data_IF_878808317431
#
_entry.id   IF_878808317431
#
_cell.length_a   1.000
_cell.length_b   1.000
_cell.length_c   1.000
_cell.angle_alpha   90.00
_cell.angle_beta   90.00
_cell.angle_gamma   90.00
#
_symmetry.space_group_name_H-M   'P 1'
#
loop_
_entity.id
_entity.type
_entity.pdbx_description
1 polymer ?
#
# COMPACT_ATOMS: atom_id res chain seq x y z
N UNK A 1 -7.00 50.44 7.20
CA UNK A 1 -7.93 50.39 8.31
C UNK A 1 -7.16 49.21 9.57
N UNK A 2 -5.98 49.61 9.96
CA UNK A 2 -5.56 50.43 11.18
C UNK A 2 -6.80 50.29 12.45
N UNK A 3 -6.27 49.48 13.45
CA UNK A 3 -6.41 49.26 15.00
C UNK A 3 -7.71 48.97 15.36
N UNK A 4 -7.59 47.65 16.43
CA UNK A 4 -8.10 47.57 17.56
C UNK A 4 -7.01 47.01 18.43
N UNK A 5 -6.16 47.38 19.58
CA UNK A 5 -6.02 47.15 20.44
C UNK A 5 -6.71 45.87 21.59
N UNK A 6 -6.20 45.04 21.96
CA UNK A 6 -5.92 45.25 22.98
C UNK A 6 -6.60 45.35 24.39
N UNK A 7 -6.57 43.89 25.26
CA UNK A 7 -6.46 44.27 26.95
C UNK A 7 -6.85 42.41 27.29
N UNK A 8 -6.25 41.97 28.36
CA UNK A 8 -6.51 40.48 29.27
C UNK A 8 -5.64 39.66 29.65
N UNK A 9 -4.24 40.56 30.16
CA UNK A 9 -3.34 39.07 31.07
C UNK A 9 -4.28 39.32 32.54
N UNK A 10 -3.77 38.22 32.59
CA UNK A 10 -3.61 37.52 34.13
C UNK A 10 -2.91 36.36 34.44
N UNK A 11 -1.63 36.66 35.11
CA UNK A 11 -0.52 36.12 35.59
C UNK A 11 -1.12 35.54 36.96
N UNK A 12 -1.25 33.87 37.66
CA UNK A 12 -1.10 33.70 38.41
C UNK A 12 0.06 32.57 38.80
N UNK A 13 0.86 32.56 39.98
CA UNK A 13 2.47 32.37 40.11
C UNK A 13 2.09 30.95 41.03
N UNK A 14 3.06 30.31 41.25
CA UNK A 14 3.63 29.58 41.83
C UNK A 14 2.90 28.70 43.32
N UNK A 15 3.63 27.31 42.85
CA UNK A 15 3.49 26.51 44.03
C UNK A 15 4.58 25.20 44.02
N UNK A 16 6.08 26.25 44.01
CA UNK A 16 7.04 24.95 44.60
C UNK A 16 6.30 23.63 46.06
N UNK A 17 6.69 22.17 45.60
CA UNK A 17 6.52 21.74 46.55
C UNK A 17 8.14 20.46 46.18
N UNK A 18 8.59 20.69 47.16
CA UNK A 18 10.18 19.86 47.93
C UNK A 18 9.97 18.44 47.81
N UNK A 19 10.96 17.69 47.38
CA UNK A 19 11.30 16.42 48.07
C UNK A 19 12.71 15.65 47.12
N UNK A 20 13.85 16.03 47.29
CA UNK A 20 14.44 14.99 48.06
C UNK A 20 14.49 13.23 47.62
N UNK A 21 15.54 13.29 46.85
CA UNK A 21 16.85 12.71 47.36
C UNK A 21 16.60 10.81 47.23
N UNK A 22 17.50 10.43 46.45
CA UNK A 22 18.05 9.08 46.70
C UNK A 22 18.80 8.49 45.71
N UNK A 23 20.06 8.85 45.74
CA UNK A 23 20.98 8.26 44.98
C UNK A 23 21.22 7.01 45.21
N UNK A 24 21.67 6.30 44.25
CA UNK A 24 22.40 5.23 43.73
C UNK A 24 22.88 4.64 42.07
N UNK A 25 24.71 4.93 42.57
CA UNK A 25 25.57 4.20 41.92
C UNK A 25 24.81 3.77 40.79
N UNK A 26 25.85 4.34 39.01
CA UNK A 26 27.33 3.66 38.67
C UNK A 26 27.70 2.23 38.16
N UNK A 27 27.13 1.76 36.89
CA UNK A 27 28.54 0.76 36.33
C UNK A 27 28.14 0.75 35.21
N UNK A 28 29.79 1.52 34.54
CA UNK A 28 30.15 1.40 33.61
C UNK A 28 30.86 0.15 33.35
N UNK A 29 31.48 -0.24 31.70
CA UNK A 29 32.62 -1.11 31.37
C UNK A 29 31.90 -2.68 30.99
N UNK A 30 32.25 -3.00 29.83
CA UNK A 30 32.57 -2.36 28.89
C UNK A 30 32.66 -3.09 27.45
N UNK A 31 33.25 -2.68 26.34
CA UNK A 31 33.54 -2.77 25.10
C UNK A 31 34.07 -4.05 24.94
N UNK A 32 33.74 -5.00 23.85
CA UNK A 32 34.79 -5.39 23.38
C UNK A 32 34.63 -5.99 21.82
N UNK A 33 35.60 -4.96 20.96
CA UNK A 33 35.66 -5.45 19.72
C UNK A 33 35.89 -6.82 19.07
N UNK A 34 35.92 -6.90 17.94
CA UNK A 34 36.46 -8.40 17.32
C UNK A 34 36.26 -9.44 17.16
N UNK A 35 35.49 -9.55 15.80
CA UNK A 35 35.87 -11.30 14.78
C UNK A 35 36.10 -10.84 13.97
N UNK A 36 36.79 -10.69 12.72
CA UNK A 36 36.85 -10.87 11.53
C UNK A 36 37.29 -12.18 11.37
N UNK A 37 36.92 -13.11 10.21
CA UNK A 37 37.31 -14.13 9.43
C UNK A 37 36.25 -14.93 8.40
N UNK A 38 36.39 -14.47 7.19
CA UNK A 38 37.21 -15.21 6.27
C UNK A 38 36.23 -16.14 5.53
N UNK A 39 35.52 -16.18 4.26
CA UNK A 39 35.24 -16.92 3.66
C UNK A 39 34.83 -16.65 2.14
N UNK A 40 36.01 -17.03 1.10
CA UNK A 40 36.27 -17.68 0.09
C UNK A 40 34.79 -17.96 -1.13
N UNK A 41 35.75 -17.39 -2.01
CA UNK A 41 35.04 -17.29 -3.49
C UNK A 41 34.92 -18.81 -4.05
N UNK A 42 33.87 -19.51 -4.91
CA UNK A 42 34.26 -19.95 -6.04
C UNK A 42 33.09 -19.90 -6.82
N UNK A 43 33.77 -19.86 -8.16
CA UNK A 43 33.24 -19.78 -9.78
C UNK A 43 32.20 -21.34 -9.67
N UNK A 44 31.57 -20.31 -10.87
CA UNK A 44 30.82 -21.10 -11.56
C UNK A 44 31.39 -20.94 -13.40
N UNK A 45 31.47 -22.08 -13.84
CA UNK A 45 31.47 -22.29 -14.95
C UNK A 45 30.78 -23.50 -15.71
N UNK A 46 30.76 -23.23 -16.81
CA UNK A 46 30.05 -23.73 -17.70
C UNK A 46 30.59 -25.43 -17.74
N UNK A 47 29.21 -26.17 -18.12
CA UNK A 47 29.71 -27.68 -19.31
C UNK A 47 29.07 -27.31 -20.59
N UNK A 48 29.21 -27.33 -21.59
CA UNK A 48 29.06 -27.94 -22.85
C UNK A 48 29.36 -29.39 -23.07
N UNK A 49 28.47 -30.05 -23.77
CA UNK A 49 28.80 -30.98 -24.34
C UNK A 49 28.41 -30.87 -25.59
N UNK A 50 29.22 -31.55 -26.88
CA UNK A 50 28.72 -31.68 -28.24
C UNK A 50 29.30 -32.94 -28.38
N UNK A 51 28.79 -33.51 -29.77
CA UNK A 51 29.24 -34.37 -31.09
C UNK A 51 28.76 -35.89 -30.70
N UNK A 52 28.47 -36.74 -31.56
CA UNK A 52 28.59 -36.55 -32.99
C UNK A 52 27.92 -37.39 -33.80
N UNK A 53 27.07 -37.54 -34.51
CA UNK A 53 26.25 -38.35 -35.82
C UNK A 53 27.11 -39.22 -36.92
N UNK A 54 27.20 -40.67 -37.30
CA UNK A 54 27.43 -41.23 -38.10
C UNK A 54 27.84 -42.76 -38.24
N UNK A 55 27.45 -43.34 -39.16
CA UNK A 55 26.19 -44.35 -40.16
C UNK A 55 26.62 -45.69 -40.11
N UNK A 56 25.64 -46.03 -40.88
CA UNK A 56 24.49 -47.16 -41.86
C UNK A 56 25.67 -48.41 -42.01
N UNK A 57 25.83 -49.84 -41.68
CA UNK A 57 25.92 -50.74 -43.14
C UNK A 57 24.93 -52.23 -42.35
N UNK A 58 24.64 -52.43 -43.69
CA UNK A 58 23.57 -53.90 -43.83
C UNK A 58 24.09 -55.12 -43.20
N UNK A 59 23.30 -56.06 -42.83
CA UNK A 59 23.59 -57.77 -43.33
C UNK A 59 22.37 -58.48 -42.95
N UNK A 60 21.43 -59.08 -43.99
CA UNK A 60 21.29 -60.91 -44.01
C UNK A 60 20.52 -61.47 -42.60
N UNK A 61 19.50 -61.81 -42.94
CA UNK A 61 18.99 -63.29 -43.29
C UNK A 61 17.24 -63.16 -43.32
N UNK A 62 17.05 -63.88 -44.14
CA UNK A 62 15.48 -64.64 -44.83
C UNK A 62 15.36 -65.74 -43.91
N UNK A 63 14.63 -65.93 -43.31
CA UNK A 63 12.99 -67.53 -43.60
C UNK A 63 12.34 -67.45 -43.34
N UNK A 64 10.91 -67.81 -44.24
CA UNK A 64 9.99 -67.61 -44.29
C UNK A 64 8.83 -68.89 -43.36
N UNK A 65 7.04 -68.66 -43.89
CA UNK A 65 6.12 -67.86 -43.37
C UNK A 65 5.08 -68.67 -42.79
N UNK A 66 4.28 -68.23 -41.95
CA UNK A 66 3.42 -68.69 -41.37
C UNK A 66 2.04 -67.57 -41.41
N UNK A 67 0.95 -68.25 -42.13
CA UNK A 67 -0.45 -67.77 -42.01
C UNK A 67 -1.15 -69.10 -41.73
N UNK A 68 -2.67 -68.88 -41.64
CA UNK A 68 -3.38 -67.74 -40.89
C UNK A 68 -3.82 -68.67 -39.44
N UNK A 69 -4.32 -67.60 -38.61
CA UNK A 69 -4.75 -68.18 -36.97
C UNK A 69 -5.90 -66.98 -36.71
N UNK A 70 -7.27 -67.34 -36.42
CA UNK A 70 -8.24 -66.47 -36.80
C UNK A 70 -8.42 -65.46 -35.63
N UNK A 71 -8.97 -64.53 -35.89
CA UNK A 71 -9.37 -63.08 -34.78
C UNK A 71 -10.31 -64.21 -33.89
N UNK A 72 -10.03 -63.64 -32.46
CA UNK A 72 -11.65 -63.49 -31.46
C UNK A 72 -11.84 -61.81 -31.95
N UNK A 73 -13.32 -62.15 -31.95
CA UNK A 73 -13.79 -60.95 -31.93
C UNK A 73 -13.79 -60.30 -30.23
N UNK A 74 -13.13 -59.13 -30.48
CA UNK A 74 -13.05 -58.35 -29.09
C UNK A 74 -14.06 -57.45 -29.12
N UNK A 75 -15.07 -58.18 -27.98
CA UNK A 75 -16.09 -56.95 -27.61
C UNK A 75 -15.45 -55.53 -27.44
N UNK A 76 -15.40 -54.75 -27.67
CA UNK A 76 -15.45 -52.71 -27.45
C UNK A 76 -16.33 -52.98 -25.78
N UNK A 77 -16.02 -53.26 -24.86
CA UNK A 77 -16.14 -51.98 -23.76
C UNK A 77 -16.47 -50.58 -23.71
N UNK A 78 -16.62 -49.74 -24.45
CA UNK A 78 -16.61 -48.40 -24.24
C UNK A 78 -17.17 -47.86 -22.85
N UNK A 79 -16.21 -47.36 -21.96
CA UNK A 79 -16.88 -46.76 -20.73
C UNK A 79 -17.42 -45.48 -21.50
N UNK A 80 -18.78 -45.63 -20.42
CA UNK A 80 -19.67 -45.08 -21.02
C UNK A 80 -18.91 -43.51 -20.49
N UNK A 81 -18.94 -42.32 -21.08
CA UNK A 81 -19.00 -40.86 -20.57
C UNK A 81 -19.31 -40.67 -18.96
N UNK A 82 -18.56 -40.31 -17.79
CA UNK A 82 -18.77 -40.22 -16.59
C UNK A 82 -19.28 -38.98 -17.17
N UNK A 83 -20.46 -38.55 -17.24
CA UNK A 83 -21.19 -37.06 -17.22
C UNK A 83 -20.42 -36.31 -16.18
N UNK A 84 -19.73 -35.79 -16.44
CA UNK A 84 -19.09 -34.62 -16.49
C UNK A 84 -20.26 -33.78 -16.07
N UNK A 85 -20.92 -33.30 -14.51
CA UNK A 85 -21.48 -32.18 -13.86
C UNK A 85 -21.26 -30.65 -14.50
N UNK A 86 -21.79 -30.81 -15.82
CA UNK A 86 -21.39 -29.42 -16.30
C UNK A 86 -22.03 -28.62 -15.06
N UNK A 87 -21.40 -27.65 -14.69
CA UNK A 87 -21.79 -27.06 -12.96
C UNK A 87 -22.23 -25.68 -14.30
N UNK A 88 -23.65 -25.87 -14.61
CA UNK A 88 -24.25 -25.05 -15.49
C UNK A 88 -23.91 -23.53 -14.68
N UNK A 89 -23.92 -22.39 -15.56
CA UNK A 89 -23.22 -21.18 -15.25
C UNK A 89 -24.36 -20.96 -13.81
N UNK A 90 -23.89 -21.16 -12.78
CA UNK A 90 -24.90 -20.12 -11.61
C UNK A 90 -25.57 -18.98 -12.49
N UNK A 91 -26.44 -18.60 -12.88
CA UNK A 91 -27.42 -17.25 -13.32
C UNK A 91 -26.71 -16.07 -11.88
N UNK A 92 -25.45 -15.56 -12.06
CA UNK A 92 -25.33 -14.26 -10.98
C UNK A 92 -26.28 -13.54 -10.84
N UNK A 93 -27.26 -13.37 -9.95
CA UNK A 93 -28.32 -12.72 -9.84
C UNK A 93 -28.15 -11.89 -8.88
N UNK A 94 -28.76 -10.28 -9.07
CA UNK A 94 -28.33 -9.32 -8.21
C UNK A 94 -29.23 -9.36 -6.99
N UNK A 95 -28.24 -9.57 -5.76
CA UNK A 95 -29.37 -9.32 -4.57
C UNK A 95 -28.55 -8.02 -3.93
N UNK A 96 -29.80 -6.86 -3.69
CA UNK A 96 -29.58 -6.05 -3.30
C UNK A 96 -28.81 -6.18 -1.24
N UNK A 97 -27.61 -4.91 -1.27
CA UNK A 97 -27.20 -5.72 0.03
C UNK A 97 -27.94 -5.43 1.32
N UNK A 98 -27.92 -6.47 2.11
CA UNK A 98 -29.41 -6.50 3.23
C UNK A 98 -28.64 -6.63 4.67
N UNK A 99 -27.16 -5.63 4.87
CA UNK A 99 -26.58 -5.19 5.98
C UNK A 99 -26.23 -3.82 5.66
N UNK A 100 -25.63 -3.46 6.68
CA UNK A 100 -24.64 -2.18 7.01
C UNK A 100 -25.63 -1.07 6.40
N UNK A 101 -24.65 0.17 6.49
CA UNK A 101 -25.11 1.56 6.54
C UNK A 101 -25.75 1.72 4.83
N UNK A 102 -25.24 0.97 3.44
CA UNK A 102 -25.75 1.26 2.19
C UNK A 102 -27.21 0.41 2.12
N UNK A 103 -28.04 -0.31 2.99
CA UNK A 103 -28.96 -1.14 2.94
C UNK A 103 -29.86 -0.17 3.55
N UNK A 104 -29.40 0.86 4.79
CA UNK A 104 -30.58 1.89 4.78
C UNK A 104 -30.68 2.90 4.02
N UNK A 105 -29.45 2.93 2.55
CA UNK A 105 -29.90 4.03 2.19
C UNK A 105 -31.32 4.01 0.81
N UNK A 106 -32.18 5.40 0.82
CA UNK A 106 -33.07 4.74 -0.61
C UNK A 106 -32.50 3.48 -1.59
N UNK A 107 -33.38 3.46 -2.21
CA UNK A 107 -33.13 2.34 -2.83
C UNK A 107 -32.68 2.43 -4.58
N UNK A 108 -33.18 3.67 -4.88
CA UNK A 108 -32.27 4.90 -5.75
C UNK A 108 -30.98 5.29 -5.61
N UNK A 109 -30.46 5.08 -4.26
CA UNK A 109 -28.99 5.64 -4.01
C UNK A 109 -28.03 4.12 -3.59
N UNK A 110 -28.65 2.90 -3.76
CA UNK A 110 -27.70 1.92 -3.30
C UNK A 110 -27.00 1.61 -4.61
N UNK A 111 -27.27 1.53 -6.18
CA UNK A 111 -26.31 1.60 -7.21
C UNK A 111 -25.41 3.06 -7.20
N UNK A 112 -25.75 3.89 -6.46
CA UNK A 112 -24.41 5.28 -6.69
C UNK A 112 -23.61 4.25 -5.16
N UNK A 113 -24.30 4.43 -3.85
CA UNK A 113 -23.17 3.59 -2.92
C UNK A 113 -21.98 2.67 -3.61
N UNK A 114 -22.60 1.37 -4.24
CA UNK A 114 -21.60 0.29 -4.65
C UNK A 114 -20.84 0.79 -6.21
N UNK A 115 -21.47 2.03 -6.76
CA UNK A 115 -20.43 2.53 -7.88
C UNK A 115 -19.09 3.06 -7.41
N UNK A 116 -18.90 3.96 -6.00
CA UNK A 116 -18.17 4.35 -5.40
C UNK A 116 -17.40 3.20 -4.49
N UNK A 117 -17.90 1.77 -4.29
CA UNK A 117 -17.70 0.56 -3.86
C UNK A 117 -17.77 1.55 -2.02
N UNK A 118 -18.43 1.79 -1.78
CA UNK A 118 -19.04 2.17 -0.23
C UNK A 118 -19.31 0.90 0.40
N UNK A 119 -19.39 -0.22 -0.01
CA UNK A 119 -19.52 -1.75 0.31
C UNK A 119 -18.07 -2.08 0.44
N UNK A 120 -17.37 -1.66 -0.05
CA UNK A 120 -16.37 -2.48 0.55
C UNK A 120 -14.58 -1.17 0.08
N UNK A 121 -15.12 -0.57 1.68
CA UNK A 121 -14.42 0.70 1.83
C UNK A 121 -12.83 0.48 1.68
N UNK A 122 -12.29 -0.84 1.41
CA UNK A 122 -10.60 -1.02 1.87
C UNK A 122 -10.01 -0.15 0.68
N UNK A 123 -10.09 0.12 -0.24
CA UNK A 123 -9.55 1.03 -1.30
C UNK A 123 -9.50 2.65 -0.62
N UNK A 124 -10.65 2.94 0.05
CA UNK A 124 -10.81 4.44 0.56
C UNK A 124 -9.48 4.05 1.88
N UNK A 125 -9.73 3.17 2.75
CA UNK A 125 -8.52 2.90 3.92
C UNK A 125 -6.88 3.25 3.36
N UNK A 126 -6.94 2.70 1.97
CA UNK A 126 -5.39 2.02 1.61
C UNK A 126 -5.10 3.98 1.07
N UNK A 127 -6.10 4.28 0.06
CA UNK A 127 -5.73 5.83 0.11
C UNK A 127 -5.39 6.70 1.32
N UNK A 128 -5.97 6.89 2.02
CA UNK A 128 -6.02 7.64 3.46
C UNK A 128 -5.13 7.40 3.97
N UNK A 129 -4.23 6.10 4.01
CA UNK A 129 -3.07 5.54 4.91
C UNK A 129 -2.11 6.60 4.97
N UNK A 130 -1.94 6.75 3.49
CA UNK A 130 -0.38 7.37 3.27
C UNK A 130 -0.59 8.93 3.62
N UNK A 131 -1.92 9.48 3.52
CA UNK A 131 -2.36 11.30 3.88
C UNK A 131 -1.70 10.86 5.66
N UNK A 132 -2.59 9.79 6.19
CA UNK A 132 -2.39 10.20 7.53
C UNK A 132 -0.85 10.20 8.44
N UNK A 133 -0.45 8.96 7.29
CA UNK A 133 1.20 9.12 8.29
C UNK A 133 1.82 10.19 7.70
N UNK A 134 1.83 10.81 6.56
CA UNK A 134 2.32 11.86 6.14
C UNK A 134 2.12 12.91 7.34
N UNK A 135 0.38 12.97 7.61
CA UNK A 135 -0.28 14.39 8.35
C UNK A 135 0.85 14.36 9.84
N UNK A 136 0.63 12.63 10.27
CA UNK A 136 1.29 12.41 12.00
C UNK A 136 3.17 12.69 11.92
N UNK A 137 3.75 11.99 10.68
CA UNK A 137 4.94 12.63 10.86
C UNK A 137 5.46 14.26 10.20
N UNK A 138 4.47 14.75 9.67
CA UNK A 138 4.37 16.51 9.46
C UNK A 138 4.15 17.07 10.54
N UNK A 139 3.65 16.92 11.45
CA UNK A 139 2.96 17.61 12.75
C UNK A 139 4.37 18.00 13.71
N UNK A 140 5.21 17.25 13.88
CA UNK A 140 6.69 17.79 14.34
C UNK A 140 7.46 18.92 13.85
N UNK A 141 7.16 19.30 12.63
CA UNK A 141 7.69 20.19 11.61
C UNK A 141 7.40 21.49 11.60
N UNK A 142 6.18 21.22 12.19
CA UNK A 142 5.54 22.40 11.99
C UNK A 142 5.85 23.28 13.33
N UNK A 143 5.55 24.72 13.16
CA UNK A 143 6.43 25.55 14.16
C UNK A 143 4.98 26.79 14.03
N UNK A 144 4.60 26.67 15.56
CA UNK A 144 4.65 25.45 16.76
C UNK A 144 4.31 24.25 16.12
N UNK A 145 4.61 23.11 17.05
CA UNK A 145 4.56 21.53 17.07
C UNK A 145 2.80 21.65 16.60
N UNK A 146 2.35 20.94 15.51
CA UNK A 146 0.77 21.35 15.66
C UNK A 146 -0.29 20.66 16.42
N UNK A 147 -0.78 21.22 16.58
CA UNK A 147 -2.34 20.70 17.83
C UNK A 147 -3.00 19.45 17.07
N UNK A 148 -2.94 18.88 18.00
CA UNK A 148 -4.23 17.60 18.51
C UNK A 148 -5.27 17.82 17.21
N UNK A 149 -5.99 19.36 17.16
CA UNK A 149 -7.28 19.62 16.62
C UNK A 149 -6.41 19.94 15.14
N UNK A 150 -5.43 20.27 14.99
CA UNK A 150 -5.41 20.16 13.76
C UNK A 150 -4.55 19.15 12.82
N UNK A 151 -4.12 18.41 13.42
CA UNK A 151 -3.99 17.48 12.85
C UNK A 151 -5.02 16.44 12.69
N UNK A 152 -6.25 16.60 13.79
CA UNK A 152 -7.26 15.06 13.30
C UNK A 152 -7.86 16.09 12.01
N UNK A 153 -7.51 17.57 12.07
CA UNK A 153 -8.80 18.46 11.16
C UNK A 153 -8.12 17.73 9.77
N UNK A 154 -7.41 18.41 9.69
CA UNK A 154 -6.22 17.48 8.31
C UNK A 154 -6.59 16.34 7.84
N UNK A 155 -6.16 15.36 8.82
CA UNK A 155 -6.71 13.98 8.84
C UNK A 155 -7.85 13.79 8.70
N UNK A 156 -9.08 14.72 8.82
CA UNK A 156 -10.42 14.30 8.55
C UNK A 156 -10.69 15.14 7.15
N UNK A 157 -10.06 15.80 6.42
CA UNK A 157 -10.29 16.66 5.08
C UNK A 157 -9.61 15.03 4.12
N UNK A 158 -8.33 14.57 4.62
CA UNK A 158 -8.09 13.45 3.94
C UNK A 158 -8.81 12.25 3.79
N UNK A 159 -9.33 11.78 4.60
CA UNK A 159 -10.42 10.90 4.97
C UNK A 159 -11.25 11.26 3.96
N UNK A 160 -12.39 12.26 4.00
CA UNK A 160 -13.22 12.67 3.12
C UNK A 160 -12.40 12.76 1.63
N UNK A 161 -11.37 13.68 1.58
CA UNK A 161 -10.72 13.04 0.18
C UNK A 161 -10.38 12.06 -0.46
N UNK A 162 -10.00 11.29 0.49
CA UNK A 162 -9.77 9.42 0.03
C UNK A 162 -11.13 9.01 -0.34
N UNK A 163 -11.93 9.28 0.49
CA UNK A 163 -13.48 8.54 0.30
C UNK A 163 -13.82 9.20 -1.38
N UNK A 164 -13.90 10.54 -1.30
CA UNK A 164 -14.58 11.04 -2.78
C UNK A 164 -13.89 10.31 -4.04
N UNK A 165 -12.63 10.61 -4.04
CA UNK A 165 -11.63 10.71 -4.70
C UNK A 165 -11.57 8.79 -5.10
N UNK A 166 -11.30 8.16 -4.51
CA UNK A 166 -11.51 6.76 -4.70
C UNK A 166 -12.65 6.49 -5.28
N UNK A 167 -14.13 6.80 -4.82
CA UNK A 167 -15.04 7.21 -5.58
C UNK A 167 -15.76 7.18 -6.85
N UNK A 168 -14.97 8.52 -7.52
CA UNK A 168 -14.44 9.01 -8.40
C UNK A 168 -13.77 7.85 -9.54
N UNK A 169 -12.32 7.68 -8.99
CA UNK A 169 -11.77 6.25 -9.76
C UNK A 169 -12.18 5.15 -9.85
N UNK A 170 -13.34 4.81 -8.86
CA UNK A 170 -14.03 3.11 -8.91
C UNK A 170 -15.12 3.66 -10.23
N UNK A 171 -15.65 4.79 -10.20
CA UNK A 171 -16.52 5.26 -11.56
C UNK A 171 -16.08 5.24 -13.00
N UNK A 172 -15.07 6.10 -12.98
CA UNK A 172 -14.34 6.32 -13.91
C UNK A 172 -13.37 4.80 -14.47
N UNK A 173 -13.17 3.82 -13.83
CA UNK A 173 -12.69 2.88 -13.93
C UNK A 173 -13.93 2.18 -14.35
N UNK A 174 -14.97 2.11 -13.88
CA UNK A 174 -16.29 1.10 -14.78
C UNK A 174 -16.77 1.71 -16.19
N UNK A 175 -17.00 3.47 -16.18
CA UNK A 175 -17.26 4.09 -17.20
C UNK A 175 -16.64 3.24 -18.48
N UNK A 176 -15.22 3.13 -18.09
CA UNK A 176 -14.03 2.66 -19.23
C UNK A 176 -14.15 1.03 -19.53
N UNK A 177 -14.36 0.00 -18.67
CA UNK A 177 -14.75 -0.96 -18.67
C UNK A 177 -16.09 -1.68 -18.64
N UNK A 178 -17.28 -0.54 -19.01
CA UNK A 178 -18.31 -0.85 -19.24
C UNK A 178 -18.72 -1.95 -19.93
N UNK A 179 -18.23 -2.15 -21.42
CA UNK A 179 -18.40 -3.06 -22.69
C UNK A 179 -17.84 -4.57 -21.96
N UNK A 180 -16.44 -4.26 -21.15
CA UNK A 180 -15.93 -5.75 -21.10
C UNK A 180 -16.61 -6.37 -19.38
N UNK A 181 -16.66 -5.39 -18.35
CA UNK A 181 -17.31 -5.69 -17.20
C UNK A 181 -18.90 -6.60 -16.92
N UNK A 182 -19.60 -6.89 -18.37
CA UNK A 182 -20.75 -7.54 -18.42
C UNK A 182 -20.43 -8.98 -18.93
N UNK A 183 -19.19 -9.47 -19.20
CA UNK A 183 -18.53 -10.55 -19.64
C UNK A 183 -18.15 -11.06 -18.61
N UNK A 184 -17.48 -10.32 -17.32
CA UNK A 184 -16.81 -10.95 -16.82
C UNK A 184 -17.24 -11.76 -15.20
N UNK A 185 -17.03 -12.53 -14.09
CA UNK A 185 -17.91 -13.37 -13.48
C UNK A 185 -18.24 -12.13 -12.36
N UNK A 186 -16.97 -11.62 -11.84
CA UNK A 186 -16.70 -10.83 -10.77
C UNK A 186 -17.44 -9.30 -10.96
N UNK A 187 -17.47 -8.71 -11.91
CA UNK A 187 -17.90 -7.80 -12.28
C UNK A 187 -19.47 -7.42 -13.20
N UNK A 188 -19.57 -8.30 -13.35
CA UNK A 188 -20.84 -8.39 -13.92
C UNK A 188 -22.24 -7.78 -13.52
N UNK A 189 -22.03 -7.53 -12.14
CA UNK A 189 -22.64 -7.49 -10.84
C UNK A 189 -22.43 -5.97 -10.71
N UNK A 190 -21.36 -5.50 -11.61
CA UNK A 190 -21.51 -3.86 -11.05
C UNK A 190 -22.49 -2.92 -11.52
N UNK A 191 -22.86 -1.69 -11.02
CA UNK A 191 -24.16 -0.68 -11.47
C UNK A 191 -24.02 -0.47 -12.98
N UNK A 192 -22.98 -0.20 -13.49
CA UNK A 192 -22.75 0.02 -14.61
C UNK A 192 -22.97 -1.49 -15.74
N UNK A 193 -22.44 -2.01 -15.43
CA UNK A 193 -22.37 -3.65 -16.20
C UNK A 193 -23.97 -4.16 -16.24
N UNK A 194 -24.59 -3.98 -14.67
CA UNK A 194 -26.12 -4.62 -15.20
C UNK A 194 -27.32 -3.28 -15.10
N UNK A 195 -26.50 -2.45 -15.95
CA UNK A 195 -27.32 -1.56 -16.54
C UNK A 195 -28.44 -0.37 -15.39
N UNK A 196 -28.03 -0.37 -13.84
CA UNK A 196 -28.61 0.00 -13.09
C UNK A 196 -28.47 0.99 -13.05
N UNK A 197 -27.38 1.92 -13.63
CA UNK A 197 -26.85 3.65 -13.72
C UNK A 197 -26.39 3.59 -15.29
N UNK A 198 -27.03 4.56 -15.94
CA UNK A 198 -26.42 4.79 -17.55
C UNK A 198 -25.24 5.54 -17.44
N UNK A 199 -24.22 5.48 -18.27
CA UNK A 199 -22.96 6.02 -18.52
C UNK A 199 -23.28 7.63 -18.32
N UNK A 200 -24.29 8.24 -19.01
CA UNK A 200 -24.34 9.67 -18.81
C UNK A 200 -24.84 10.05 -17.35
N UNK A 201 -25.25 9.39 -16.58
CA UNK A 201 -25.35 9.29 -15.14
C UNK A 201 -24.31 9.42 -14.43
N UNK A 202 -23.63 8.49 -14.28
CA UNK A 202 -22.74 7.54 -14.29
C UNK A 202 -21.22 9.24 -14.08
N UNK A 203 -21.35 9.61 -15.50
CA UNK A 203 -20.51 10.96 -15.48
C UNK A 203 -20.94 12.33 -15.01
N UNK A 204 -22.14 12.44 -14.57
CA UNK A 204 -22.65 13.55 -14.05
C UNK A 204 -22.14 13.13 -12.60
N UNK A 205 -22.63 12.25 -11.96
CA UNK A 205 -21.55 11.84 -10.25
C UNK A 205 -20.66 11.77 -10.62
N UNK A 206 -19.55 11.44 -11.68
CA UNK A 206 -18.56 11.53 -11.11
C UNK A 206 -17.67 13.29 -11.34
N UNK A 207 -18.77 14.26 -12.13
CA UNK A 207 -18.44 15.36 -11.99
C UNK A 207 -18.44 15.74 -10.62
N UNK A 208 -19.87 15.60 -10.55
CA UNK A 208 -19.92 16.22 -8.58
C UNK A 208 -19.30 15.41 -7.67
N UNK A 209 -18.31 13.94 -7.93
CA UNK A 209 -17.39 13.55 -6.74
C UNK A 209 -16.31 14.76 -6.85
N UNK A 210 -15.61 14.89 -8.30
CA UNK A 210 -14.55 15.84 -8.65
C UNK A 210 -14.95 17.43 -8.20
N UNK A 211 -15.78 17.73 -8.15
CA UNK A 211 -16.20 19.22 -7.19
C UNK A 211 -16.43 19.04 -6.18
N UNK A 212 -16.90 18.01 -5.26
CA UNK A 212 -16.90 17.58 -3.96
C UNK A 212 -15.40 17.76 -3.56
N UNK A 213 -14.50 16.80 -4.26
CA UNK A 213 -12.94 16.61 -4.08
C UNK A 213 -12.07 18.42 -4.35
N UNK A 214 -12.74 18.97 -5.01
CA UNK A 214 -12.30 19.93 -5.48
C UNK A 214 -12.28 20.95 -4.26
N UNK A 215 -13.67 21.22 -3.50
CA UNK A 215 -14.42 21.88 -2.41
C UNK A 215 -13.04 21.09 -1.26
N UNK A 216 -12.59 20.05 -1.11
CA UNK A 216 -11.78 19.41 0.00
C UNK A 216 -10.39 20.16 -0.17
N UNK A 217 -10.30 19.84 -1.65
CA UNK A 217 -8.48 20.60 -1.93
C UNK A 217 -8.55 21.87 -1.24
N UNK A 218 -9.54 22.73 -1.91
CA UNK A 218 -9.78 24.09 -1.60
C UNK A 218 -9.53 24.47 0.22
N UNK A 219 -10.15 23.32 0.81
CA UNK A 219 -9.50 23.80 2.51
C UNK A 219 -8.00 23.99 2.68
N UNK A 220 -7.50 22.83 2.09
CA UNK A 220 -5.97 22.86 2.24
C UNK A 220 -5.40 24.56 1.62
N UNK A 221 -4.06 24.57 2.44
CA UNK A 221 -3.44 25.64 1.98
C UNK A 221 -2.97 25.51 0.70
N UNK A 222 -2.63 26.70 -0.16
CA UNK A 222 -2.93 26.83 -1.93
C UNK A 222 -1.89 26.36 -2.29
N UNK A 223 -0.55 25.98 -1.26
CA UNK A 223 0.89 25.58 -1.52
C UNK A 223 0.36 23.81 -1.88
N UNK A 224 -0.22 22.95 -1.31
CA UNK A 224 -1.13 21.66 -1.34
C UNK A 224 -1.61 21.77 -3.44
N UNK A 225 -2.44 22.54 -3.39
CA UNK A 225 -2.40 22.50 -5.19
C UNK A 225 -0.63 22.44 -6.16
N UNK A 226 -0.15 22.59 -5.67
CA UNK A 226 1.18 22.51 -6.29
C UNK A 226 2.01 21.33 -6.29
N UNK A 227 1.60 20.41 -4.94
CA UNK A 227 2.36 19.76 -4.43
C UNK A 227 1.04 18.24 -5.21
N UNK A 228 0.16 18.87 -5.49
CA UNK A 228 -1.62 17.74 -5.32
C UNK A 228 -1.36 17.74 -7.24
N UNK A 229 -1.01 18.71 -8.32
CA UNK A 229 -0.92 19.03 -9.49
C UNK A 229 -0.39 17.79 -10.55
N UNK A 230 1.31 17.44 -9.81
CA UNK A 230 1.62 16.42 -10.52
C UNK A 230 1.53 15.06 -10.37
N UNK A 231 0.90 14.63 -9.53
CA UNK A 231 -0.13 13.10 -9.09
C UNK A 231 -1.51 12.97 -9.91
N UNK A 232 -1.29 13.69 -10.55
CA UNK A 232 -2.62 13.69 -11.75
C UNK A 232 -2.26 13.17 -12.73
N UNK A 233 -0.52 12.68 -13.36
CA UNK A 233 0.18 12.39 -14.50
C UNK A 233 -0.17 10.86 -14.00
N UNK A 234 0.10 10.38 -12.57
CA UNK A 234 -0.19 9.01 -12.18
C UNK A 234 -1.51 8.50 -12.43
N UNK A 235 -2.16 9.42 -11.80
CA UNK A 235 -3.53 8.84 -11.94
C UNK A 235 -4.11 8.87 -13.19
N UNK A 236 -3.67 9.61 -14.32
CA UNK A 236 -4.30 9.51 -15.93
C UNK A 236 -3.28 8.31 -16.14
N UNK A 237 -2.17 7.66 -15.88
CA UNK A 237 -1.20 6.84 -16.65
C UNK A 237 -1.76 5.30 -15.96
N UNK A 238 -2.19 5.01 -14.79
CA UNK A 238 -2.58 4.00 -14.19
C UNK A 238 -3.56 2.96 -15.29
N UNK A 239 -4.52 3.63 -15.55
CA UNK A 239 -5.21 2.58 -16.43
C UNK A 239 -4.76 2.23 -18.07
N UNK A 240 -3.80 2.76 -17.98
CA UNK A 240 -2.97 2.75 -19.43
C UNK A 240 -2.00 1.87 -19.17
N UNK A 241 -1.41 1.48 -17.78
CA UNK A 241 -0.26 0.80 -16.99
C UNK A 241 -0.98 -0.68 -17.09
N UNK A 242 -2.30 -1.11 -16.72
CA UNK A 242 -2.74 -2.19 -17.02
C UNK A 242 -3.02 -2.78 -18.67
N UNK A 243 -2.41 -2.11 -19.49
CA UNK A 243 -2.53 -2.93 -21.23
C UNK A 243 -1.18 -2.41 -21.46
N UNK A 244 -0.65 -1.87 -21.26
CA UNK A 244 0.95 -2.12 -21.53
C UNK A 244 2.55 -2.59 -20.63
N UNK A 245 2.02 -3.00 -19.36
CA UNK A 245 2.91 -3.59 -18.29
C UNK A 245 2.18 -4.43 -17.37
N UNK A 246 3.46 -5.63 -16.77
CA UNK A 246 3.18 -6.77 -16.53
C UNK A 246 2.94 -6.26 -14.93
N UNK A 247 3.28 -5.11 -14.44
CA UNK A 247 3.60 -4.23 -13.02
C UNK A 247 2.55 -3.13 -13.10
N UNK A 248 1.30 -3.47 -13.57
CA UNK A 248 0.44 -2.27 -13.17
C UNK A 248 0.15 -1.95 -11.15
N UNK A 249 0.84 -2.57 -11.06
CA UNK A 249 0.32 -1.96 -9.12
C UNK A 249 1.91 -1.28 -8.85
N UNK A 250 2.52 -0.83 -9.58
CA UNK A 250 3.84 -0.02 -9.57
C UNK A 250 3.14 1.57 -9.65
N UNK A 251 2.45 1.25 -10.70
CA UNK A 251 1.55 2.62 -11.39
C UNK A 251 0.84 2.76 -10.28
N UNK A 252 -0.26 2.13 -9.98
CA UNK A 252 -1.61 2.04 -8.52
C UNK A 252 -0.51 2.50 -7.67
N UNK A 253 0.89 1.98 -7.10
CA UNK A 253 1.64 2.81 -5.72
C UNK A 253 2.12 4.02 -6.14
N UNK A 254 2.72 3.93 -7.03
CA UNK A 254 2.94 5.81 -7.44
C UNK A 254 1.64 6.89 -7.24
N UNK A 255 0.07 6.45 -7.88
CA UNK A 255 -0.81 7.02 -7.76
C UNK A 255 -1.43 6.68 -5.97
N UNK A 256 -1.85 6.13 -5.38
CA UNK A 256 -2.03 5.71 -4.13
C UNK A 256 -1.59 6.48 -2.91
N UNK A 257 0.02 6.17 -3.25
CA UNK A 257 0.78 6.90 -2.11
C UNK A 257 1.41 8.01 -1.79
N UNK A 258 0.56 9.04 -3.22
CA UNK A 258 1.09 10.34 -3.14
C UNK A 258 0.39 11.11 -1.71
N UNK A 259 -0.28 10.61 -0.92
CA UNK A 259 -0.77 11.39 -0.22
C UNK A 259 0.43 11.25 0.96
N UNK A 260 1.32 10.59 0.77
CA UNK A 260 2.38 10.37 2.25
C UNK A 260 3.23 11.44 1.76
N UNK A 261 3.14 12.79 0.47
CA UNK A 261 4.06 14.04 0.98
C UNK A 261 2.51 14.74 0.95
N UNK A 262 1.60 14.79 1.25
CA UNK A 262 0.54 16.16 1.48
C UNK A 262 0.50 16.41 2.63
N UNK A 263 1.07 15.33 3.78
CA UNK A 263 0.53 16.06 5.05
C UNK A 263 1.63 16.76 5.46
N UNK A 264 2.34 17.43 4.57
CA UNK A 264 3.49 18.44 5.00
C UNK A 264 3.09 19.52 4.61
N UNK A 265 2.89 20.50 3.53
CA UNK A 265 2.17 21.39 3.03
C UNK A 265 0.65 21.54 3.63
N UNK A 266 0.09 20.39 4.18
CA UNK A 266 -1.12 20.64 4.66
C UNK A 266 -0.98 21.64 6.36
N UNK A 267 -0.10 21.35 6.79
CA UNK A 267 0.10 21.33 7.93
C UNK A 267 1.69 22.81 7.87
N UNK A 268 1.69 23.29 6.65
CA UNK A 268 2.46 24.62 5.91
C UNK A 268 3.55 24.17 6.40
N UNK A 269 4.32 23.01 6.07
CA UNK A 269 5.65 22.73 5.77
C UNK A 269 6.23 22.65 4.53
N UNK A 270 6.66 23.68 4.36
CA UNK A 270 7.57 23.46 2.68
C UNK A 270 8.46 22.83 2.40
N UNK A 271 7.96 21.37 1.52
CA UNK A 271 8.96 20.30 1.37
C UNK A 271 10.52 21.01 0.52
N UNK A 272 10.13 22.04 0.27
CA UNK A 272 11.23 22.27 -1.03
C UNK A 272 12.07 22.88 -0.29
N UNK A 273 11.87 23.96 0.90
CA UNK A 273 12.57 24.66 1.53
C UNK A 273 13.71 24.32 2.96
N UNK A 274 12.73 22.89 3.15
CA UNK A 274 13.19 22.10 4.33
C UNK A 274 13.32 20.77 3.76
N UNK A 275 15.37 20.60 3.76
CA UNK A 275 15.88 19.49 3.26
C UNK A 275 15.07 18.26 4.04
N UNK A 276 15.34 18.28 5.48
CA UNK A 276 14.46 17.11 6.23
C UNK A 276 13.42 16.76 5.87
N UNK A 277 12.73 17.40 5.81
CA UNK A 277 11.51 17.21 5.86
C UNK A 277 10.96 16.28 4.18
N UNK A 278 11.94 16.95 3.08
CA UNK A 278 12.00 16.25 2.22
C UNK A 278 12.25 15.00 1.84
N UNK A 279 13.06 14.91 2.36
CA UNK A 279 14.03 13.37 3.08
C UNK A 279 13.18 12.48 3.73
N UNK A 280 12.14 13.00 4.52
CA UNK A 280 11.41 12.24 5.29
C UNK A 280 9.95 11.66 4.61
N UNK A 281 9.80 12.64 3.47
CA UNK A 281 8.60 12.69 2.78
C UNK A 281 8.83 12.11 1.46
N UNK A 282 9.65 11.85 0.84
CA UNK A 282 10.65 10.91 -0.34
C UNK A 282 10.60 9.17 0.38
N UNK A 283 11.05 9.11 1.52
CA UNK A 283 11.20 8.10 1.97
C UNK A 283 10.07 7.31 2.44
N UNK A 284 9.08 8.08 3.06
CA UNK A 284 7.95 7.36 3.75
C UNK A 284 7.06 7.28 2.29
N UNK A 285 6.93 7.99 1.15
CA UNK A 285 6.20 8.08 -0.30
C UNK A 285 6.66 6.90 -0.31
N UNK A 286 8.38 6.43 -0.96
CA UNK A 286 8.43 5.06 -1.14
C UNK A 286 8.36 3.57 -0.49
N UNK A 287 8.46 4.17 0.77
CA UNK A 287 7.59 3.38 1.85
C UNK A 287 6.13 2.86 1.29
N UNK A 288 5.51 4.02 1.09
CA UNK A 288 4.01 3.43 0.85
C UNK A 288 3.97 3.11 -0.82
N UNK A 289 4.55 3.11 -1.54
CA UNK A 289 4.66 2.69 -2.67
C UNK A 289 5.21 0.98 -2.52
N UNK A 290 5.81 0.76 -1.84
CA UNK A 290 6.69 -0.63 -1.87
C UNK A 290 5.20 -1.38 -1.04
N UNK A 291 4.51 -0.56 -0.11
CA UNK A 291 3.47 -1.47 0.58
C UNK A 291 2.30 -1.69 -0.09
N UNK A 292 2.26 -0.49 -1.16
CA UNK A 292 1.02 -0.99 -2.18
C UNK A 292 1.42 -2.21 -3.36
N UNK A 293 2.26 -2.51 -3.59
CA UNK A 293 2.74 -3.63 -4.91
C UNK A 293 2.50 -4.35 -3.75
N UNK A 294 2.87 -4.55 -2.52
CA UNK A 294 2.70 -5.76 -1.71
C UNK A 294 1.45 -5.99 -2.07
N UNK A 295 0.42 -5.17 -1.00
CA UNK A 295 -0.78 -5.70 -0.62
C UNK A 295 -1.53 -6.04 -2.12
N UNK A 296 -1.34 -4.96 -3.13
CA UNK A 296 -1.69 -5.37 -4.16
C UNK A 296 -1.48 -6.58 -4.92
N UNK A 297 -0.33 -6.97 -4.70
CA UNK A 297 0.19 -8.19 -5.59
C UNK A 297 -0.47 -9.48 -4.54
N UNK A 298 -0.74 -9.19 -3.56
CA UNK A 298 -2.20 -10.18 -3.00
C UNK A 298 -3.41 -10.42 -3.48
N UNK A 299 -3.52 -8.93 -3.63
CA UNK A 299 -5.02 -9.24 -4.40
C UNK A 299 -5.09 -9.57 -5.87
N UNK A 300 -4.35 -9.16 -6.46
CA UNK A 300 -3.93 -9.69 -8.07
C UNK A 300 -3.55 -11.35 -8.05
N UNK A 301 -3.75 -11.87 -7.01
CA UNK A 301 -3.95 -13.59 -7.15
C UNK A 301 -4.92 -13.88 -6.89
N UNK A 302 -6.04 -13.24 -6.71
CA UNK A 302 -7.59 -13.60 -6.77
C UNK A 302 -8.06 -13.39 -8.03
N UNK A 303 -7.48 -13.09 -9.39
CA UNK A 303 -7.61 -13.16 -10.31
C UNK A 303 -6.73 -13.40 -11.43
N UNK A 304 -5.78 -14.25 -11.03
CA UNK A 304 -4.29 -15.08 -11.67
C UNK A 304 -4.93 -16.21 -12.82
N UNK A 305 -6.06 -17.14 -12.28
CA UNK A 305 -6.72 -17.58 -13.16
C UNK A 305 -7.51 -17.57 -14.15
N UNK A 306 -7.91 -16.32 -14.54
CA UNK A 306 -8.54 -15.91 -15.60
C UNK A 306 -7.47 -14.84 -16.32
N UNK A 307 -6.74 -13.93 -15.56
CA UNK A 307 -5.89 -13.13 -16.58
C UNK A 307 -4.95 -14.28 -17.59
N UNK A 308 -4.77 -15.35 -16.56
CA UNK A 308 -3.73 -16.55 -17.56
C UNK A 308 -4.81 -16.82 -18.93
N UNK A 309 -6.24 -17.23 -18.54
CA UNK A 309 -6.96 -17.56 -19.66
C UNK A 309 -7.16 -16.80 -20.45
N UNK A 310 -7.16 -15.40 -20.32
CA UNK A 310 -7.58 -14.26 -21.24
C UNK A 310 -6.23 -13.35 -21.68
N UNK A 311 -4.94 -14.37 -21.60
CA UNK A 311 -3.82 -13.72 -21.91
C UNK A 311 -3.42 -12.21 -21.42
N UNK A 312 -4.07 -11.93 -20.14
CA UNK A 312 -4.26 -10.36 -19.15
C UNK A 312 -2.38 -10.84 -18.26
N UNK A 313 -1.62 -9.94 -18.75
CA UNK A 313 -0.33 -9.27 -17.92
C UNK A 313 -0.29 -8.98 -16.71
N UNK A 314 -0.02 -10.17 -16.04
CA UNK A 314 -0.22 -9.56 -13.94
C UNK A 314 1.39 -9.59 -13.75
N UNK A 315 1.55 -9.20 -12.49
CA UNK A 315 2.91 -9.24 -11.58
C UNK A 315 2.73 -10.54 -10.76
N UNK A 316 1.03 -11.00 -10.66
CA UNK A 316 1.20 -12.47 -9.89
C UNK A 316 1.38 -13.22 -10.86
N UNK A 317 1.01 -13.58 -11.91
CA UNK A 317 1.50 -14.48 -13.16
C UNK A 317 2.61 -14.37 -13.77
N UNK A 318 3.33 -13.48 -13.55
CA UNK A 318 4.91 -12.95 -13.78
C UNK A 318 5.46 -13.65 -12.76
N UNK A 319 5.42 -13.76 -11.45
CA UNK A 319 6.29 -14.44 -10.85
C UNK A 319 5.65 -15.14 -9.35
N UNK A 320 4.51 -16.11 -9.85
CA UNK A 320 3.75 -16.91 -9.25
C UNK A 320 4.44 -18.25 -8.52
N UNK A 321 5.74 -18.86 -8.95
CA UNK A 321 6.65 -18.97 -7.92
C UNK A 321 7.33 -18.94 -7.23
N UNK A 322 7.71 -17.74 -7.51
CA UNK A 322 8.59 -16.65 -6.22
C UNK A 322 7.46 -15.28 -5.21
N UNK A 323 6.38 -15.90 -5.39
CA UNK A 323 5.50 -14.32 -4.76
C UNK A 323 6.02 -14.49 -3.47
N UNK A 324 6.00 -15.55 -2.42
CA UNK A 324 6.79 -15.13 -1.04
C UNK A 324 8.09 -14.29 -0.80
N UNK A 325 8.79 -14.67 -1.71
CA UNK A 325 9.78 -14.23 -1.97
C UNK A 325 10.08 -12.71 -2.43
N UNK A 326 9.25 -12.16 -3.41
CA UNK A 326 9.18 -10.75 -3.61
C UNK A 326 8.51 -10.07 -2.45
N UNK A 327 7.38 -10.73 -1.96
CA UNK A 327 6.45 -9.74 -1.29
C UNK A 327 7.77 -9.80 0.35
N UNK A 328 8.05 -10.62 0.79
CA UNK A 328 9.50 -10.20 1.56
C UNK A 328 10.31 -9.56 1.12
N UNK A 329 10.60 -9.31 0.16
CA UNK A 329 11.41 -8.08 -0.15
C UNK A 329 10.84 -6.62 -0.56
N UNK A 330 9.68 -6.60 -0.57
CA UNK A 330 8.77 -5.68 -1.06
C UNK A 330 8.60 -4.99 0.95
N UNK A 331 8.49 -6.11 1.61
CA UNK A 331 8.27 -5.68 2.84
C UNK A 331 9.76 -5.34 3.77
N UNK A 332 10.90 -6.00 3.31
CA UNK A 332 11.82 -5.23 3.71
C UNK A 332 12.63 -4.21 3.20
N UNK A 333 11.56 -3.66 2.13
CA UNK A 333 12.12 -2.80 1.52
C UNK A 333 10.98 -1.53 2.32
N UNK A 334 10.07 -1.52 2.40
CA UNK A 334 8.85 -1.01 2.86
C UNK A 334 9.60 -0.56 4.59
N UNK A 335 9.52 -1.25 5.23
CA UNK A 335 10.25 -1.33 6.84
C UNK A 335 11.52 -0.27 6.80
N UNK A 336 12.78 -0.59 5.82
CA UNK A 336 13.94 -0.02 5.72
C UNK A 336 13.70 1.65 5.58
N UNK A 337 12.78 2.04 4.23
CA UNK A 337 12.43 2.85 4.07
C UNK A 337 11.98 3.78 5.11
N UNK A 338 10.38 3.27 6.02
CA UNK A 338 9.92 4.00 7.10
C UNK A 338 11.01 4.17 8.06
N UNK A 339 12.69 3.18 8.41
CA UNK A 339 13.11 3.65 9.24
C UNK A 339 13.97 4.99 8.60
N UNK A 340 14.51 4.82 7.67
CA UNK A 340 14.86 6.21 6.61
C UNK A 340 14.31 7.55 7.01
N UNK A 341 13.02 7.37 6.84
CA UNK A 341 12.00 8.78 7.28
C UNK A 341 12.09 8.68 8.39
N UNK A 342 12.08 8.15 9.06
CA UNK A 342 11.99 7.99 10.92
C UNK A 342 13.73 9.00 11.46
N UNK A 343 14.77 8.28 10.74
CA UNK A 343 15.91 8.79 11.11
C UNK A 343 16.07 10.67 10.44
N UNK A 344 15.40 10.69 9.11
CA UNK A 344 15.58 11.67 8.25
C UNK A 344 14.59 13.05 9.36
N UNK A 345 13.21 12.51 9.81
CA UNK A 345 12.21 13.51 10.94
C UNK A 345 12.87 13.63 12.15
N UNK A 346 14.47 12.89 12.49
CA UNK A 346 14.93 13.21 14.17
C UNK A 346 13.64 12.14 14.84
N UNK A 347 12.99 11.16 14.98
CA UNK A 347 12.23 10.41 15.55
C UNK A 347 12.32 9.51 16.41
N UNK A 348 11.77 9.85 17.88
CA UNK A 348 12.56 8.82 18.88
C UNK A 348 11.79 7.42 18.93
N UNK A 349 12.35 6.77 20.22
CA UNK A 349 12.37 5.37 19.94
C UNK A 349 10.88 4.53 19.67
N UNK A 350 9.82 5.60 20.58
CA UNK A 350 8.78 5.06 20.33
C UNK A 350 8.22 5.08 18.57
N UNK A 351 9.08 5.84 17.97
CA UNK A 351 8.51 5.73 16.18
C UNK A 351 9.32 4.03 15.88
N UNK A 352 10.74 3.90 15.96
CA UNK A 352 11.15 2.51 15.95
C UNK A 352 10.57 1.62 16.39
N UNK A 353 10.27 1.23 17.02
CA UNK A 353 9.59 0.07 18.19
C UNK A 353 8.05 0.27 17.54
N UNK A 354 7.09 1.39 17.22
CA UNK A 354 5.43 1.32 17.62
C UNK A 354 5.43 1.30 16.03
N UNK A 355 5.97 2.42 15.49
CA UNK A 355 5.60 2.53 13.74
C UNK A 355 6.23 1.18 12.87
N UNK A 356 7.87 1.07 13.31
CA UNK A 356 8.64 0.12 12.54
C UNK A 356 8.37 -1.28 12.99
N UNK A 357 8.39 -1.50 14.02
CA UNK A 357 8.07 -2.64 14.79
C UNK A 357 6.70 -3.36 14.38
N UNK A 358 5.65 -2.73 14.25
CA UNK A 358 4.19 -2.74 14.10
C UNK A 358 4.21 -3.38 12.67
N UNK A 359 5.01 -2.67 11.42
CA UNK A 359 4.97 -3.08 10.02
C UNK A 359 6.13 -4.43 10.04
N UNK A 360 6.96 -5.04 10.43
CA UNK A 360 7.43 -5.64 10.57
C UNK A 360 6.97 -6.90 11.19
N UNK A 361 6.01 -6.89 12.13
CA UNK A 361 5.04 -8.06 13.00
C UNK A 361 4.07 -8.20 12.13
N UNK A 362 3.44 -7.44 11.46
CA UNK A 362 2.06 -7.19 10.79
C UNK A 362 2.26 -7.90 9.25
N UNK A 363 3.38 -7.40 8.40
CA UNK A 363 4.02 -7.48 7.20
C UNK A 363 4.22 -9.08 7.45
N UNK A 364 4.92 -8.95 7.79
CA UNK A 364 5.66 -11.04 8.15
C UNK A 364 4.75 -11.64 8.78
N UNK A 365 3.30 -11.10 9.39
CA UNK A 365 2.60 -12.47 9.69
C UNK A 365 1.50 -12.51 8.49
N UNK A 366 1.00 -11.92 7.82
CA UNK A 366 0.67 -11.38 6.04
C UNK A 366 0.93 -12.29 5.46
N UNK A 367 2.86 -12.17 5.36
CA UNK A 367 2.80 -12.82 4.01
C UNK A 367 3.24 -14.41 5.08
N UNK A 368 3.49 -14.68 6.03
CA UNK A 368 3.32 -16.12 6.50
C UNK A 368 2.37 -16.70 6.18
N UNK A 369 1.26 -15.87 6.31
CA UNK A 369 -0.28 -16.78 7.09
C UNK A 369 -0.69 -16.53 5.33
N UNK A 370 -0.34 -15.62 4.28
CA UNK A 370 -1.40 -15.71 3.21
C UNK A 370 -1.45 -16.74 2.10
N UNK A 371 -2.33 -17.75 2.14
CA UNK A 371 -2.36 -18.72 1.15
C UNK A 371 -3.04 -18.13 -0.61
N UNK A 372 -2.01 -17.98 -0.93
CA UNK A 372 -1.78 -16.81 -2.41
C UNK A 372 -3.16 -18.10 -3.67
N UNK A 373 -3.81 -19.58 -2.94
CA UNK A 373 -4.22 -19.81 -3.67
C UNK A 373 -5.77 -20.09 -3.90
N UNK A 374 -5.94 -19.32 -2.56
CA UNK A 374 -7.05 -19.37 -2.06
C UNK A 374 -7.62 -17.69 -2.29
N UNK A 375 -8.83 -17.33 -2.87
CA UNK A 375 -9.04 -16.40 -3.44
C UNK A 375 -9.95 -15.66 -1.80
N UNK A 376 -10.70 -16.37 -1.41
CA UNK A 376 -10.91 -16.07 -0.50
C UNK A 376 -10.08 -15.61 0.91
N UNK A 377 -9.00 -16.79 1.05
CA UNK A 377 -7.70 -16.16 1.70
C UNK A 377 -7.12 -14.74 0.94
N UNK A 378 -7.00 -14.53 -0.11
CA UNK A 378 -6.66 -13.47 -0.58
C UNK A 378 -7.09 -11.86 0.09
N UNK A 379 -8.70 -12.19 -0.42
CA UNK A 379 -9.77 -11.30 0.02
C UNK A 379 -9.32 -10.65 1.66
N UNK A 380 -9.19 -11.86 2.05
CA UNK A 380 -9.32 -11.96 3.87
C UNK A 380 -7.88 -10.81 4.52
N UNK A 381 -6.59 -11.31 3.52
CA UNK A 381 -5.57 -10.57 3.69
C UNK A 381 -6.04 -8.65 3.58
N UNK A 382 -6.14 -9.00 2.06
CA UNK A 382 -6.38 -7.39 1.53
C UNK A 382 -6.95 -6.69 2.35
N UNK A 383 -8.30 -7.02 2.53
CA UNK A 383 -8.63 -6.27 3.47
C UNK A 383 -9.01 -5.94 5.04
N UNK A 384 -8.42 -6.96 5.91
CA UNK A 384 -7.67 -7.35 7.13
C UNK A 384 -6.39 -6.56 7.31
N UNK A 385 -5.42 -7.21 6.17
CA UNK A 385 -4.47 -6.43 6.37
C UNK A 385 -4.26 -5.28 6.17
N UNK A 386 -4.77 -4.25 5.47
CA UNK A 386 -5.16 -3.08 5.35
C UNK A 386 -5.01 -2.24 6.41
N UNK A 387 -6.20 -2.51 7.51
CA UNK A 387 -6.50 -2.49 8.96
C UNK A 387 -4.92 -2.50 9.76
N UNK A 388 -4.83 -3.56 9.75
CA UNK A 388 -3.66 -4.40 10.84
C UNK A 388 -2.70 -3.80 10.40
N UNK A 389 -1.71 -3.74 9.41
CA UNK A 389 -0.50 -3.09 8.77
C UNK A 389 -0.84 -1.71 9.17
N UNK A 390 -1.59 -0.97 8.31
CA UNK A 390 -1.82 0.82 8.39
C UNK A 390 -2.62 1.31 10.00
N UNK A 391 -3.49 0.46 10.29
CA UNK A 391 -3.13 0.80 12.03
C UNK A 391 -2.48 0.94 12.87
N UNK A 392 -1.46 -0.78 12.86
CA UNK A 392 -0.34 -0.52 13.37
C UNK A 392 1.16 0.46 13.34
N UNK A 393 1.16 1.02 12.08
CA UNK A 393 1.63 2.26 11.63
C UNK A 393 1.20 3.19 11.99
N UNK A 394 0.05 3.69 12.25
CA UNK A 394 -0.72 4.47 12.56
C UNK A 394 -0.46 4.92 14.24
N UNK A 395 -0.61 3.64 14.67
CA UNK A 395 -0.62 3.61 16.20
C UNK A 395 0.55 4.09 16.83
N UNK A 396 1.90 3.51 15.97
CA UNK A 396 3.46 4.33 16.49
C UNK A 396 3.59 5.30 16.42
N UNK A 397 3.09 5.71 15.06
CA UNK A 397 2.84 7.03 14.69
C UNK A 397 2.14 8.67 15.81
N UNK A 398 1.38 7.92 15.77
CA UNK A 398 -0.28 8.64 17.00
C UNK A 398 1.25 8.91 17.94
N UNK A 399 1.61 7.52 19.08
CA UNK A 399 2.77 7.28 19.93
C UNK A 399 3.33 8.38 19.53
N UNK A 400 4.22 8.21 18.52
CA UNK A 400 5.42 9.54 18.21
C UNK A 400 5.11 10.82 18.27
N UNK A 401 4.19 11.42 17.76
CA UNK A 401 3.48 12.21 17.73
C UNK A 401 3.04 12.86 19.50
N UNK A 402 2.57 11.94 19.57
CA UNK A 402 2.12 12.81 21.31
C UNK A 402 2.96 13.11 22.00
N UNK A 403 4.43 12.03 22.32
CA UNK A 403 5.46 11.96 22.67
C UNK A 403 6.05 13.04 22.34
N UNK A 404 6.20 13.99 21.17
CA UNK A 404 6.91 15.03 20.72
C UNK A 404 6.20 16.26 20.96
N UNK A 405 4.78 16.45 20.53
CA UNK A 405 4.33 17.18 21.44
C UNK A 405 4.18 17.15 22.96
N UNK A 406 4.06 16.27 23.49
CA UNK A 406 4.19 16.48 25.25
C UNK A 406 5.42 16.66 26.01
N UNK A 407 6.63 16.94 24.78
CA UNK A 407 7.95 17.44 24.68
C UNK A 407 8.36 16.18 25.69
N UNK A 408 8.64 14.98 25.45
CA UNK A 408 8.81 13.76 26.04
C UNK A 408 10.83 13.59 25.99
N UNK A 409 10.79 14.17 24.68
CA UNK A 409 12.19 14.02 24.60
C UNK A 409 13.00 15.23 24.78
N UNK A 410 12.51 16.25 25.08
CA UNK A 410 13.14 17.88 25.85
C UNK A 410 13.86 17.37 27.41
N UNK A 411 14.02 16.44 27.54
CA UNK A 411 14.88 15.91 28.98
C UNK A 411 16.30 15.34 28.44
N UNK A 412 16.41 15.34 27.09
CA UNK A 412 17.87 14.91 26.71
C UNK A 412 18.27 16.83 26.45
N UNK A 413 18.42 17.48 26.91
CA UNK A 413 19.26 18.56 26.89
C UNK A 413 20.98 18.67 26.13
N UNK A 414 21.26 19.70 24.95
CA UNK A 414 22.15 19.39 24.27
C UNK A 414 23.17 19.23 24.10
N UNK A 415 23.67 18.19 23.52
CA UNK A 415 25.34 18.37 22.89
C UNK A 415 25.51 19.96 21.77
N UNK A 416 25.38 20.64 22.25
CA UNK A 416 25.84 21.77 21.86
C UNK A 416 27.14 22.75 22.00
N UNK A 417 28.02 22.64 21.68
CA UNK A 417 28.79 23.98 21.65
C UNK A 417 30.07 23.59 23.22
N UNK A 418 31.34 22.77 22.32
CA UNK A 418 32.64 22.79 22.61
C UNK A 418 33.46 23.72 21.47
N UNK A 419 33.06 24.49 20.80
CA UNK A 419 33.28 25.42 20.07
C UNK A 419 33.08 26.81 19.71
N UNK A 420 33.31 27.18 20.72
CA UNK A 420 33.34 29.06 20.43
C UNK A 420 33.56 29.51 22.15
N UNK A 421 34.57 29.55 22.62
CA UNK A 421 34.76 29.89 23.82
C UNK A 421 36.38 30.01 23.53
N UNK A 422 37.68 29.92 23.02
CA UNK A 422 38.62 30.85 22.92
C UNK A 422 38.70 31.63 21.71
N UNK A 423 39.04 32.93 22.48
CA UNK A 423 39.20 34.19 21.47
C UNK A 423 38.84 35.48 22.13
N UNK A 424 39.13 35.40 23.63
CA UNK A 424 39.48 36.58 24.34
C UNK A 424 40.46 36.63 25.40
N UNK A 425 41.82 36.62 25.79
CA UNK A 425 42.62 36.94 26.83
C UNK A 425 44.21 36.84 25.72
N UNK A 426 45.19 38.10 26.01
CA UNK A 426 46.50 38.46 25.81
C UNK A 426 46.79 39.00 24.85
N UNK A 427 47.26 40.27 24.69
CA UNK A 427 48.17 41.15 24.67
C UNK A 427 48.26 41.64 23.29
#
# INVERSE_FOLDING_TARGET
MKTFLAHGGLRLAALRTTNSAATTQIRRVGSCKHYLGQQSQHHYQAARSSQTQSPVARSHRNLAPLVPRAFPRYISSSPSPSQSTVVSPTDLTYTPPSKGVIASLPKSWIPYAELIRLDKPTGTYYLYFPCLFSTLMAAPFALPIASPLEVASISGLFFVGALVMRGAGCTINDLWDRNLDPHVARTKLRPIARKAITPQKAIIFTGGQLLVGLGVLLQFPYQCLFYGIPSLLFVAAYPLAKRVTNYPQAVLGLTFSWGAMMGFPALGVDLLSNPDAMMTAAALYSSCVAWTVLYDMIYAHMDIKYDAAAGIKSIALKHEKHTKAILSGLAAVQVGLLGAAGVAAGLGPIYFVGTCGSAIVTLGTMIWRVQLKSVENCWWWFRNGCWITGGGITLGLVGEYLANFFGWYDSAAPITSAAHAEGSVVS
#
